data_IF_432159763670
#
_entry.id   IF_432159763670
#
_cell.length_a   1.000
_cell.length_b   1.000
_cell.length_c   1.000
_cell.angle_alpha   90.00
_cell.angle_beta   90.00
_cell.angle_gamma   90.00
#
_symmetry.space_group_name_H-M   'P 1'
#
loop_
_entity.id
_entity.type
_entity.pdbx_description
1 polymer ?
#
# COMPACT_ATOMS: atom_id res chain seq x y z
N UNK A 1 59.91 -12.40 -1.11
CA UNK A 1 59.19 -12.22 -0.04
C UNK A 1 57.35 -11.78 -0.61
N UNK A 2 56.80 -12.41 -1.33
CA UNK A 2 55.47 -11.76 -1.75
C UNK A 2 54.14 -12.64 -1.17
N UNK A 3 54.19 -13.83 -0.84
CA UNK A 3 53.40 -14.57 -0.32
C UNK A 3 52.34 -14.54 0.85
N UNK A 4 52.73 -13.12 1.49
CA UNK A 4 51.86 -12.91 2.45
C UNK A 4 50.83 -12.15 1.70
N UNK A 5 50.94 -10.84 0.51
CA UNK A 5 50.84 -9.83 0.33
C UNK A 5 49.41 -10.78 -0.45
N UNK A 6 50.16 -12.13 -1.35
CA UNK A 6 48.84 -12.70 -2.40
C UNK A 6 47.72 -13.55 -1.90
N UNK A 7 48.11 -13.79 -0.41
CA UNK A 7 47.38 -15.05 0.10
C UNK A 7 46.15 -13.56 0.80
N UNK A 8 46.42 -12.73 1.83
CA UNK A 8 45.53 -11.45 2.01
C UNK A 8 44.78 -11.06 1.00
N UNK A 9 45.20 -10.76 -0.55
CA UNK A 9 44.60 -10.45 -1.20
C UNK A 9 43.14 -11.60 -1.81
N UNK A 10 43.80 -12.85 -1.42
CA UNK A 10 43.24 -14.19 -1.66
C UNK A 10 41.86 -14.00 -0.82
N UNK A 11 42.14 -13.51 0.31
CA UNK A 11 41.09 -14.15 1.78
C UNK A 11 39.77 -12.86 1.58
N UNK A 12 40.77 -11.40 0.70
CA UNK A 12 39.80 -10.68 0.57
C UNK A 12 38.95 -10.68 -0.18
N UNK A 13 38.93 -10.79 -1.26
CA UNK A 13 38.69 -11.68 -2.76
C UNK A 13 37.61 -12.77 -2.38
N UNK A 14 38.03 -13.69 -1.81
CA UNK A 14 36.81 -15.04 -1.35
C UNK A 14 35.64 -14.06 -0.48
N UNK A 15 36.35 -13.30 0.63
CA UNK A 15 35.24 -12.64 1.51
C UNK A 15 34.04 -11.46 0.54
N UNK A 16 34.49 -10.85 -0.20
CA UNK A 16 33.99 -10.01 -1.34
C UNK A 16 33.02 -10.71 -2.49
N UNK A 17 33.59 -11.96 -2.73
CA UNK A 17 32.63 -12.32 -3.61
C UNK A 17 31.68 -13.15 -3.24
N UNK A 18 31.75 -13.17 -1.41
CA UNK A 18 30.49 -14.05 -0.81
C UNK A 18 29.33 -12.82 -0.29
N UNK A 19 30.40 -11.76 0.09
CA UNK A 19 29.73 -10.95 0.95
C UNK A 19 29.11 -9.70 -0.04
N UNK A 20 29.59 -9.55 -1.23
CA UNK A 20 28.52 -8.32 -1.76
C UNK A 20 26.80 -8.97 -2.06
N UNK A 21 27.05 -10.34 -2.39
CA UNK A 21 25.69 -10.93 -2.93
C UNK A 21 24.80 -11.23 -2.03
N UNK A 22 25.26 -11.15 -0.21
CA UNK A 22 24.47 -11.18 0.88
C UNK A 22 24.36 -9.61 0.86
N UNK A 23 25.24 -9.02 1.20
CA UNK A 23 24.80 -7.46 1.33
C UNK A 23 23.71 -6.94 0.42
N UNK A 24 23.71 -7.14 -0.91
CA UNK A 24 22.73 -6.99 -1.82
C UNK A 24 21.12 -7.77 -1.46
N UNK A 25 20.98 -8.99 -0.99
CA UNK A 25 20.04 -9.79 -0.59
C UNK A 25 19.51 -8.98 0.75
N UNK A 26 20.22 -8.88 1.85
CA UNK A 26 19.44 -7.88 2.97
C UNK A 26 19.22 -6.92 2.66
N UNK A 27 19.87 -5.63 2.07
CA UNK A 27 19.39 -4.71 1.34
C UNK A 27 18.15 -5.15 0.32
N UNK A 28 18.46 -5.67 -0.67
CA UNK A 28 17.54 -5.84 -1.25
C UNK A 28 15.76 -6.48 -0.92
N UNK A 29 15.84 -7.43 -0.09
CA UNK A 29 14.97 -8.35 0.88
C UNK A 29 14.42 -6.96 2.02
N UNK A 30 14.85 -6.20 2.20
CA UNK A 30 14.21 -4.86 3.05
C UNK A 30 13.52 -3.44 2.02
N UNK A 31 14.32 -3.64 1.26
CA UNK A 31 13.56 -2.96 0.18
C UNK A 31 12.08 -3.58 -0.43
N UNK A 32 12.70 -4.58 -0.85
CA UNK A 32 11.07 -5.13 -1.15
C UNK A 32 10.03 -5.22 -0.67
N UNK A 33 10.71 -5.61 1.09
CA UNK A 33 9.41 -5.56 2.25
C UNK A 33 8.26 -3.99 1.90
N UNK A 34 9.40 -3.12 1.92
CA UNK A 34 8.86 -1.64 2.44
C UNK A 34 8.17 -1.10 0.94
N UNK A 35 8.18 -1.60 -0.19
CA UNK A 35 7.41 -1.50 -1.40
C UNK A 35 6.02 -2.25 -1.06
N UNK A 36 6.65 -3.47 -0.91
CA UNK A 36 4.96 -4.89 -0.87
C UNK A 36 4.36 -4.48 0.31
N UNK A 37 4.63 -4.03 1.24
CA UNK A 37 3.49 -3.01 2.30
C UNK A 37 2.55 -2.02 2.31
N UNK A 38 3.29 -0.68 1.38
CA UNK A 38 2.74 0.63 0.58
C UNK A 38 1.88 -0.27 -0.56
N UNK A 39 2.33 -1.51 -1.28
CA UNK A 39 1.05 -1.68 -2.33
C UNK A 39 -0.09 -2.59 -1.42
N UNK A 40 0.03 -3.09 -0.36
CA UNK A 40 -1.13 -4.19 0.12
C UNK A 40 -1.79 -2.75 0.58
N UNK A 41 -1.36 -1.99 1.39
CA UNK A 41 -1.65 -0.54 1.85
C UNK A 41 -3.12 0.30 0.68
N UNK A 42 -2.27 0.22 -0.27
CA UNK A 42 -2.99 1.02 -1.57
C UNK A 42 -3.77 0.10 -1.79
N UNK A 43 -3.96 -1.63 -2.13
CA UNK A 43 -5.09 -2.74 -1.90
C UNK A 43 -6.55 -2.37 -1.13
N UNK A 44 -6.02 -2.17 0.06
CA UNK A 44 -6.83 -2.10 1.19
C UNK A 44 -7.66 -1.14 0.60
N UNK A 45 -6.92 0.35 0.74
CA UNK A 45 -7.55 1.65 0.22
C UNK A 45 -8.54 1.40 -0.89
N UNK A 46 -8.43 0.62 -1.65
CA UNK A 46 -8.96 0.55 -3.20
C UNK A 46 -10.49 -0.36 -3.00
N UNK A 47 -10.22 -1.21 -1.82
CA UNK A 47 -11.47 -2.31 -1.17
C UNK A 47 -12.35 -1.12 -0.47
N UNK A 48 -11.53 -0.61 0.14
CA UNK A 48 -12.63 0.26 1.06
C UNK A 48 -13.47 1.07 0.42
N UNK A 49 -12.35 2.08 -1.19
CA UNK A 49 -13.52 3.06 -2.07
C UNK A 49 -14.42 2.19 -2.79
N UNK A 50 -14.01 1.15 -2.71
CA UNK A 50 -15.47 -0.25 -3.55
C UNK A 50 -16.10 -0.23 -2.95
N UNK A 51 -16.78 -0.88 -1.56
CA UNK A 51 -17.36 -0.87 -0.56
C UNK A 51 -17.98 0.44 -0.62
N UNK A 52 -17.57 1.20 -0.43
CA UNK A 52 -17.90 2.73 -0.20
C UNK A 52 -18.77 3.42 -1.38
N UNK A 53 -18.54 2.78 -2.85
CA UNK A 53 -19.10 3.05 -4.08
C UNK A 53 -20.32 2.42 -3.89
N UNK A 54 -20.89 1.32 -3.54
CA UNK A 54 -21.77 0.43 -3.42
C UNK A 54 -23.02 1.04 -3.18
N UNK A 55 -23.99 0.78 -3.95
CA UNK A 55 -25.56 1.70 -3.54
C UNK A 55 -25.42 1.36 -2.07
N UNK A 56 -25.45 2.51 -1.25
CA UNK A 56 -26.60 2.15 0.44
C UNK A 56 -27.40 1.31 0.70
N UNK A 57 -27.43 0.48 1.24
CA UNK A 57 -28.46 -0.60 1.45
C UNK A 57 -28.60 -0.67 3.33
N UNK A 58 -29.63 -0.40 3.65
CA UNK A 58 -29.90 -0.25 5.28
C UNK A 58 -29.51 -1.47 5.71
N UNK A 59 -29.46 -2.32 5.37
CA UNK A 59 -28.98 -3.70 6.18
C UNK A 59 -27.73 -3.07 7.43
N UNK A 60 -28.10 -3.34 8.69
CA UNK A 60 -26.48 -3.70 9.70
C UNK A 60 -25.03 -3.86 8.76
N UNK A 61 -25.60 -5.03 8.10
CA UNK A 61 -24.32 -5.60 7.70
C UNK A 61 -23.37 -4.24 6.52
N UNK A 62 -24.06 -4.04 6.12
CA UNK A 62 -23.69 -3.05 5.11
C UNK A 62 -23.21 -2.14 5.95
N UNK A 63 -23.13 -1.46 6.78
CA UNK A 63 -22.95 -0.31 7.93
C UNK A 63 -21.30 -0.72 8.49
N UNK A 64 -21.25 -1.83 9.16
CA UNK A 64 -19.74 -2.36 10.32
C UNK A 64 -19.08 -2.24 9.01
N UNK A 65 -19.48 -2.50 7.77
CA UNK A 65 -18.25 -2.36 6.47
C UNK A 65 -17.79 -1.43 5.96
N UNK A 66 -18.93 -0.37 6.26
CA UNK A 66 -18.75 1.26 5.87
C UNK A 66 -17.53 1.66 6.91
N UNK A 67 -18.53 1.77 8.06
CA UNK A 67 -17.45 2.01 9.11
C UNK A 67 -15.79 1.30 8.89
N UNK A 68 -15.86 0.16 9.09
CA UNK A 68 -14.23 -0.06 8.65
C UNK A 68 -13.56 0.68 6.78
N UNK A 69 -14.63 0.73 6.32
CA UNK A 69 -13.60 1.24 4.90
C UNK A 69 -13.66 2.59 5.35
N UNK A 70 -13.96 3.44 6.18
CA UNK A 70 -13.83 4.73 6.29
C UNK A 70 -12.22 4.38 7.63
N UNK A 71 -12.95 3.63 8.62
CA UNK A 71 -11.03 3.72 8.81
C UNK A 71 -9.80 3.06 8.22
N UNK A 72 -9.87 1.75 7.48
CA UNK A 72 -8.81 1.58 6.51
C UNK A 72 -8.67 2.96 6.10
N UNK A 73 -9.26 3.87 5.13
CA UNK A 73 -8.94 4.93 4.25
C UNK A 73 -8.16 5.65 5.00
N UNK A 74 -8.29 6.38 6.68
CA UNK A 74 -8.29 6.90 7.78
C UNK A 74 -6.92 6.35 8.17
N UNK A 75 -6.48 5.34 7.91
CA UNK A 75 -5.34 4.83 8.41
C UNK A 75 -4.20 4.58 7.45
N UNK A 76 -4.38 4.35 6.14
CA UNK A 76 -3.41 4.58 4.88
C UNK A 76 -3.22 5.76 4.52
N UNK A 77 -4.12 6.82 4.36
CA UNK A 77 -4.24 8.43 3.58
C UNK A 77 -3.38 8.86 4.04
N UNK A 78 -2.58 10.15 3.47
CA UNK A 78 -1.84 10.57 4.19
C UNK A 78 -2.77 11.82 4.28
N UNK A 79 -4.19 11.51 4.49
CA UNK A 79 -4.88 13.19 4.51
C UNK A 79 -6.13 12.38 5.03
N UNK A 80 -6.42 12.34 6.04
CA UNK A 80 -7.67 11.86 6.93
C UNK A 80 -9.36 12.45 6.25
N UNK A 81 -10.03 11.68 6.30
CA UNK A 81 -11.53 12.59 6.27
C UNK A 81 -12.00 13.37 7.55
N UNK A 82 -12.48 13.67 7.62
CA UNK A 82 -13.07 14.89 8.31
C UNK A 82 -14.31 13.72 9.06
N UNK A 83 -15.11 14.12 10.67
CA UNK A 83 -16.04 13.27 11.15
C UNK A 83 -16.73 13.72 10.10
N UNK A 84 -17.35 14.81 9.44
CA UNK A 84 -18.46 15.09 8.67
C UNK A 84 -18.95 14.06 7.50
N UNK A 85 -17.55 14.15 6.83
CA UNK A 85 -17.63 12.87 5.64
C UNK A 85 -17.06 11.60 5.58
N UNK A 86 -16.67 11.30 7.03
CA UNK A 86 -17.14 10.18 7.39
C UNK A 86 -18.28 9.41 7.62
N UNK A 87 -19.08 10.55 8.44
CA UNK A 87 -20.77 10.06 8.53
C UNK A 87 -21.41 10.16 7.58
N UNK A 88 -21.49 10.94 6.81
CA UNK A 88 -21.93 11.44 5.28
C UNK A 88 -21.72 9.76 4.17
N UNK A 89 -20.35 9.05 4.57
CA UNK A 89 -20.08 8.30 3.72
C UNK A 89 -21.09 7.29 4.15
N UNK A 90 -20.83 6.82 5.91
CA UNK A 90 -21.61 5.68 6.59
C UNK A 90 -22.99 5.80 6.17
N UNK A 91 -23.69 6.86 5.96
CA UNK A 91 -25.07 6.66 6.32
C UNK A 91 -25.63 7.46 5.27
N UNK A 92 -25.38 8.03 4.11
CA UNK A 92 -25.87 8.93 3.80
C UNK A 92 -25.74 8.80 1.99
N UNK A 93 -23.91 8.67 1.72
CA UNK A 93 -23.84 8.66 0.10
C UNK A 93 -22.99 7.78 -0.11
N UNK A 94 -22.98 7.17 -1.23
CA UNK A 94 -22.41 6.66 -2.45
C UNK A 94 -21.30 7.63 -2.58
N UNK A 95 -19.85 7.17 -2.92
CA UNK A 95 -18.56 7.65 -3.41
C UNK A 95 -18.62 7.40 -4.98
N UNK A 96 -18.84 8.75 -5.88
CA UNK A 96 -18.91 8.55 -7.18
C UNK A 96 -18.08 7.95 -7.56
N UNK A 97 -17.95 6.61 -8.43
CA UNK A 97 -16.92 5.35 -8.89
C UNK A 97 -16.62 6.22 -10.09
N UNK A 98 -15.25 6.30 -10.45
CA UNK A 98 -14.41 6.60 -11.30
C UNK A 98 -15.05 6.31 -13.03
N UNK A 99 -15.86 5.23 -13.12
CA UNK A 99 -16.91 5.21 -14.56
C UNK A 99 -17.82 6.12 -14.79
N UNK A 100 -18.71 6.50 -13.07
CA UNK A 100 -19.73 7.18 -13.44
C UNK A 100 -19.29 9.22 -13.19
N UNK A 101 -17.69 9.56 -12.77
CA UNK A 101 -17.07 10.32 -13.03
C UNK A 101 -16.57 10.72 -14.98
N UNK A 102 -15.84 9.42 -15.45
CA UNK A 102 -15.50 9.42 -16.86
C UNK A 102 -17.19 9.59 -17.76
N UNK A 103 -18.15 9.06 -17.20
CA UNK A 103 -19.59 9.23 -18.00
C UNK A 103 -20.05 11.13 -18.23
N UNK A 104 -19.52 11.55 -17.13
CA UNK A 104 -19.81 12.98 -16.47
C UNK A 104 -19.16 14.12 -18.12
N UNK A 105 -18.02 13.43 -17.70
CA UNK A 105 -16.85 14.41 -18.68
C UNK A 105 -17.68 14.37 -19.79
N UNK A 106 -18.14 12.96 -20.47
CA UNK A 106 -18.36 13.01 -21.96
C UNK A 106 -19.41 13.08 -22.46
N UNK A 107 -20.23 14.14 -21.59
CA UNK A 107 -21.59 14.37 -22.39
C UNK A 107 -21.53 16.06 -22.10
N UNK A 108 -20.50 16.86 -22.05
CA UNK A 108 -20.44 17.96 -22.77
C UNK A 108 -19.69 18.46 -23.90
#
# INVERSE_FOLDING_TARGET
>A
MSTGLDKLKFFINSIAAIGIPVVIALVGHNYTDAIKEREIQARFVEIAIEILSEPIDSSNSKRNLREWSVDVINQYSGVKLDTSASRDLIEKSALIGLESFSGLLKSE
#
